data_IF_934521987368
#
_entry.id   IF_934521987368
#
_cell.length_a   1.000
_cell.length_b   1.000
_cell.length_c   1.000
_cell.angle_alpha   90.00
_cell.angle_beta   90.00
_cell.angle_gamma   90.00
#
_symmetry.space_group_name_H-M   'P 1'
#
loop_
_entity.id
_entity.type
_entity.pdbx_description
1 polymer ?
#
# COMPACT_ATOMS: atom_id res chain seq x y z
N UNK A 1 6.90 2.57 5.41
CA UNK A 1 7.37 1.36 5.43
C UNK A 1 8.68 1.39 4.66
N UNK A 2 9.50 0.27 4.89
CA UNK A 2 10.78 0.36 4.14
C UNK A 2 11.07 -0.91 3.02
N UNK A 3 9.57 -1.70 2.84
CA UNK A 3 9.27 -2.59 2.28
C UNK A 3 8.95 -2.19 0.53
N UNK A 4 9.37 -2.61 -0.27
CA UNK A 4 8.74 -2.17 -1.75
C UNK A 4 7.17 -2.67 -1.35
N UNK A 5 6.46 -2.14 -2.54
CA UNK A 5 4.74 -2.34 -2.48
C UNK A 5 4.38 -3.50 -2.80
N UNK A 6 5.47 -4.40 -4.08
CA UNK A 6 5.46 -6.20 -4.17
C UNK A 6 5.69 -7.06 -3.61
N UNK A 7 6.80 -6.77 -2.32
CA UNK A 7 7.34 -7.42 -1.35
C UNK A 7 5.94 -7.57 -0.56
N UNK A 8 5.63 -6.62 0.39
CA UNK A 8 4.12 -6.08 1.34
C UNK A 8 3.21 -6.51 0.81
N UNK A 9 2.69 -7.08 -0.67
CA UNK A 9 1.63 -7.91 -1.15
C UNK A 9 1.69 -8.84 -1.33
N UNK A 10 2.84 -9.85 -1.45
CA UNK A 10 2.99 -10.93 -1.61
C UNK A 10 3.25 -11.47 0.34
N UNK A 11 3.38 -10.67 0.99
CA UNK A 11 4.06 -11.35 2.73
C UNK A 11 2.10 -11.36 2.73
N UNK A 12 1.20 -10.40 2.28
CA UNK A 12 0.05 -10.33 2.76
C UNK A 12 -0.98 -11.68 1.93
N UNK A 13 -0.50 -12.01 1.06
CA UNK A 13 -1.34 -12.80 0.36
C UNK A 13 -1.31 -14.29 1.00
N UNK A 14 -0.39 -14.97 1.81
CA UNK A 14 -1.04 -16.25 2.71
C UNK A 14 -1.96 -15.76 3.50
N UNK A 15 -2.01 -14.46 4.04
CA UNK A 15 -2.74 -14.51 5.29
C UNK A 15 -4.44 -14.13 4.35
N UNK A 16 -4.53 -13.70 3.38
CA UNK A 16 -6.15 -13.21 2.20
C UNK A 16 -6.00 -14.63 2.03
N UNK A 17 -5.56 -15.37 1.60
CA UNK A 17 -5.51 -16.81 1.38
C UNK A 17 -6.45 -17.70 2.39
N UNK A 18 -5.79 -17.63 3.91
CA UNK A 18 -5.66 -18.25 4.45
C UNK A 18 -7.16 -17.80 5.04
N UNK A 19 -7.66 -16.53 5.12
CA UNK A 19 -8.60 -16.20 5.69
C UNK A 19 -10.25 -16.63 4.22
N UNK A 20 -9.59 -17.00 3.14
CA UNK A 20 -10.47 -17.61 1.96
C UNK A 20 -10.64 -18.76 2.11
N UNK A 21 -9.67 -19.90 2.32
CA UNK A 21 -9.74 -20.57 2.69
C UNK A 21 -10.87 -22.16 3.99
N UNK A 22 -11.26 -19.98 4.62
CA UNK A 22 -12.35 -20.77 6.04
C UNK A 22 -13.67 -20.28 5.29
N UNK A 23 -13.51 -20.11 4.13
CA UNK A 23 -15.26 -19.92 3.71
C UNK A 23 -15.93 -21.06 2.73
N UNK A 24 -16.84 -21.75 2.55
CA UNK A 24 -17.30 -22.89 1.78
C UNK A 24 -16.76 -23.45 0.60
N UNK A 25 -16.60 -23.90 -0.17
CA UNK A 25 -15.84 -24.44 -0.99
C UNK A 25 -16.58 -23.60 -2.18
N UNK A 26 -15.96 -23.90 -3.36
CA UNK A 26 -17.13 -22.48 -4.58
C UNK A 26 -17.96 -23.59 -5.19
N UNK A 27 -18.02 -24.72 -5.32
CA UNK A 27 -19.55 -24.92 -5.21
C UNK A 27 -20.79 -24.71 -4.80
N UNK A 28 -20.39 -24.47 -3.50
CA UNK A 28 -21.80 -23.59 -2.50
C UNK A 28 -21.60 -22.45 -2.21
N UNK A 29 -20.72 -21.75 -2.87
CA UNK A 29 -20.71 -19.94 -2.53
C UNK A 29 -21.67 -19.44 -2.90
N UNK A 30 -22.35 -18.44 -2.51
CA UNK A 30 -23.71 -17.79 -2.33
C UNK A 30 -22.95 -16.52 -3.51
N UNK A 31 -23.19 -16.24 -4.27
CA UNK A 31 -22.86 -14.79 -5.04
C UNK A 31 -22.11 -13.70 -4.30
N UNK A 32 -22.60 -13.60 -3.05
CA UNK A 32 -22.11 -12.52 -1.80
C UNK A 32 -21.05 -13.09 -1.35
N UNK A 33 -20.40 -13.89 -1.09
CA UNK A 33 -19.07 -15.14 -0.67
C UNK A 33 -18.25 -14.51 -1.75
N UNK A 34 -18.71 -14.61 -3.12
CA UNK A 34 -17.96 -14.81 -4.19
C UNK A 34 -17.46 -13.29 -3.88
N UNK A 35 -18.40 -12.42 -4.22
CA UNK A 35 -18.13 -10.95 -4.14
C UNK A 35 -17.24 -10.69 -2.99
N UNK A 36 -17.61 -10.89 -1.64
CA UNK A 36 -16.93 -10.83 -0.75
C UNK A 36 -15.47 -11.39 -0.59
N UNK A 37 -14.90 -12.71 -1.77
CA UNK A 37 -13.56 -13.31 -1.55
C UNK A 37 -12.95 -12.20 -2.66
N UNK A 38 -13.04 -11.97 -3.85
CA UNK A 38 -12.96 -10.81 -4.87
C UNK A 38 -12.15 -9.05 -3.73
N UNK A 39 -13.30 -8.61 -2.87
CA UNK A 39 -13.12 -7.64 -2.40
C UNK A 39 -11.90 -7.94 -1.30
N UNK A 40 -11.83 -8.69 -0.94
CA UNK A 40 -10.23 -9.10 0.47
C UNK A 40 -9.04 -8.90 -0.56
N UNK A 41 -9.46 -9.65 -1.79
CA UNK A 41 -8.17 -9.40 -2.84
C UNK A 41 -7.46 -8.10 -3.12
N UNK A 42 -8.76 -7.84 -3.46
CA UNK A 42 -9.11 -5.90 -4.04
C UNK A 42 -7.98 -5.46 -2.66
N UNK A 43 -8.73 -5.50 -1.64
CA UNK A 43 -8.36 -4.39 -0.51
C UNK A 43 -6.99 -4.79 -0.18
N UNK A 44 -6.55 -6.02 -0.53
CA UNK A 44 -4.76 -6.18 -0.36
C UNK A 44 -3.76 -5.41 -1.33
N UNK A 45 -4.51 -5.66 -2.61
CA UNK A 45 -3.91 -5.56 -3.48
C UNK A 45 -3.90 -3.72 -3.68
N UNK A 46 -4.78 -3.27 -3.58
CA UNK A 46 -5.03 -1.25 -3.24
C UNK A 46 -4.65 -0.69 -1.86
N UNK A 47 -4.40 -1.84 -0.95
CA UNK A 47 -3.94 -0.75 0.51
C UNK A 47 -2.72 -1.02 0.55
N UNK A 48 -2.17 -2.17 -0.18
CA UNK A 48 -0.22 -1.91 -0.11
C UNK A 48 0.22 -1.02 -0.86
N UNK A 49 -0.24 -0.47 -1.79
CA UNK A 49 0.71 1.03 -2.33
C UNK A 49 0.09 2.04 -1.87
N UNK A 50 -1.29 2.09 -1.35
CA UNK A 50 -1.44 3.42 -0.15
C UNK A 50 -0.30 3.06 0.68
N UNK A 51 -0.43 2.16 1.28
CA UNK A 51 0.45 2.69 2.59
C UNK A 51 1.65 2.58 2.25
N UNK A 52 2.27 2.55 0.65
CA UNK A 52 3.19 2.78 -0.01
C UNK A 52 3.89 4.22 0.10
N UNK A 53 2.70 5.26 -0.03
CA UNK A 53 2.67 6.56 -0.69
C UNK A 53 2.51 6.55 -0.01
N UNK A 54 2.00 6.91 1.67
CA UNK A 54 2.18 7.24 3.07
C UNK A 54 3.23 7.52 3.88
N UNK A 55 4.72 6.92 3.24
CA UNK A 55 6.31 7.17 3.53
C UNK A 55 6.80 7.83 2.44
N UNK A 56 7.98 8.93 2.85
CA UNK A 56 9.24 9.20 1.79
C UNK A 56 9.89 8.37 1.26
N UNK A 57 10.04 6.86 1.76
CA UNK A 57 10.44 6.00 1.11
C UNK A 57 9.38 4.69 0.24
N UNK A 58 8.54 4.81 0.47
CA UNK A 58 7.36 3.28 0.26
C UNK A 58 7.06 3.44 -1.56
N UNK A 59 7.76 5.03 -2.11
CA UNK A 59 7.30 5.15 -3.82
C UNK A 59 8.99 5.53 -3.94
N UNK A 60 9.28 5.59 -5.59
CA UNK A 60 10.30 5.98 -5.77
C UNK A 60 9.79 7.47 -6.28
N UNK A 61 9.07 7.13 -6.71
CA UNK A 61 8.11 9.02 -6.77
C UNK A 61 8.51 10.07 -5.63
N UNK A 62 8.19 9.43 -4.39
CA UNK A 62 8.30 10.28 -3.10
C UNK A 62 10.13 10.80 -2.96
N UNK A 63 10.50 9.72 -3.16
CA UNK A 63 12.62 9.78 -3.13
C UNK A 63 12.99 10.83 -4.75
N UNK A 64 12.06 10.64 -5.79
CA UNK A 64 12.36 11.75 -6.94
C UNK A 64 12.36 12.82 -6.67
N UNK A 65 10.73 13.43 -5.83
CA UNK A 65 10.21 14.58 -5.38
C UNK A 65 11.30 15.27 -4.45
N UNK A 66 12.20 14.24 -3.01
CA UNK A 66 12.96 15.06 -2.49
C UNK A 66 14.32 15.32 -3.39
N UNK A 67 14.46 14.57 -4.04
CA UNK A 67 15.88 15.03 -4.95
C UNK A 67 15.75 15.74 -5.73
N UNK A 68 14.71 16.42 -6.26
CA UNK A 68 14.06 17.20 -6.94
C UNK A 68 13.95 19.32 -6.37
N UNK A 69 13.35 18.69 -5.20
CA UNK A 69 13.00 20.14 -4.31
C UNK A 69 14.17 20.71 -4.07
N UNK A 70 15.53 20.89 -3.71
CA UNK A 70 16.49 21.08 -3.54
C UNK A 70 16.03 22.63 -5.02
N UNK A 71 16.22 21.71 -6.65
CA UNK A 71 15.61 22.54 -7.65
C UNK A 71 14.74 23.60 -7.82
N UNK A 72 13.56 23.28 -7.36
CA UNK A 72 12.06 23.67 -7.63
C UNK A 72 11.99 24.42 -6.85
N UNK A 73 12.60 24.34 -5.08
CA UNK A 73 12.32 25.57 -4.22
C UNK A 73 13.40 26.10 -3.52
N UNK A 74 14.38 26.74 -4.30
CA UNK A 74 15.79 27.11 -3.68
C UNK A 74 15.19 28.25 -2.18
N UNK A 75 15.87 27.37 -1.31
CA UNK A 75 15.54 28.24 0.29
C UNK A 75 14.37 27.81 0.91
N UNK A 76 13.23 26.58 0.40
CA UNK A 76 12.38 25.90 1.50
C UNK A 76 12.87 24.92 2.44
N UNK A 77 12.51 25.08 3.31
CA UNK A 77 13.07 23.90 4.17
C UNK A 77 12.76 22.68 3.85
N UNK A 78 13.96 21.13 4.26
CA UNK A 78 14.38 20.18 3.63
C UNK A 78 13.52 19.43 4.09
N UNK A 79 12.96 18.78 3.05
CA UNK A 79 12.02 17.39 3.17
C UNK A 79 12.39 16.93 4.06
N UNK A 80 11.95 15.83 5.41
CA UNK A 80 12.96 14.90 6.47
C UNK A 80 11.47 13.95 6.10
N UNK A 81 12.12 12.55 6.48
CA UNK A 81 11.05 11.26 6.93
C UNK A 81 10.09 11.50 8.03
N UNK A 82 10.20 12.55 9.03
CA UNK A 82 9.11 12.58 9.43
C UNK A 82 7.75 13.56 9.01
N UNK A 83 8.30 14.57 8.30
CA UNK A 83 7.56 15.52 7.81
C UNK A 83 6.93 14.82 6.51
N UNK A 84 7.57 13.68 5.89
CA UNK A 84 7.01 13.08 4.51
C UNK A 84 5.76 12.38 5.05
N UNK A 85 6.33 11.63 5.80
CA UNK A 85 5.03 10.77 6.58
C UNK A 85 3.71 11.83 6.88
N UNK A 86 3.86 12.91 7.83
CA UNK A 86 2.83 13.70 8.53
C UNK A 86 2.32 14.31 7.14
N UNK A 87 2.99 14.79 6.21
CA UNK A 87 1.98 15.44 5.48
C UNK A 87 0.70 14.52 4.21
N UNK A 88 0.66 13.46 4.63
CA UNK A 88 -0.14 12.03 4.17
C UNK A 88 -1.05 12.05 5.08
N UNK A 89 -1.16 12.30 6.66
CA UNK A 89 -1.55 12.03 7.75
C UNK A 89 -2.46 13.28 8.21
N UNK A 90 -2.08 14.09 7.60
CA UNK A 90 -2.83 15.34 7.64
C UNK A 90 -3.91 15.67 6.82
#
# INVERSE_FOLDING_TARGET
MWMHNVAAAVMLMPVATGLLQRLPPPSEQSELVNKFSRAVVLTVVYAVPIGGISTLTGTGVNLILVGMWKSLAPGAKPIRYSKGSLFLFE
#
